data_IF_051934489301
#
_entry.id   IF_051934489301
#
_cell.length_a   1.000
_cell.length_b   1.000
_cell.length_c   1.000
_cell.angle_alpha   90.00
_cell.angle_beta   90.00
_cell.angle_gamma   90.00
#
_symmetry.space_group_name_H-M   'P 1'
#
loop_
_entity.id
_entity.type
_entity.pdbx_description
1 polymer ?
#
# COMPACT_ATOMS: atom_id res chain seq x y z
N UNK A 1 23.18 -1.72 15.99
CA UNK A 1 22.22 -2.82 15.03
C UNK A 1 21.25 -2.04 13.93
N UNK A 2 21.80 -2.27 12.43
CA UNK A 2 21.16 -1.72 11.34
C UNK A 2 19.61 -1.94 11.66
N UNK A 3 18.81 -0.88 10.71
CA UNK A 3 17.72 -0.53 10.96
C UNK A 3 16.74 -1.63 10.52
N UNK A 4 17.19 -3.07 9.62
CA UNK A 4 16.97 -4.40 8.97
C UNK A 4 16.78 -5.30 10.42
N UNK A 5 17.67 -5.22 10.73
CA UNK A 5 17.99 -6.44 12.32
C UNK A 5 17.11 -6.03 13.22
N UNK A 6 17.21 -4.57 13.33
CA UNK A 6 16.16 -3.70 14.59
C UNK A 6 14.75 -4.00 14.00
N UNK A 7 14.03 -4.12 12.74
CA UNK A 7 12.87 -4.47 12.61
C UNK A 7 12.67 -6.00 13.08
N UNK A 8 13.46 -6.98 13.14
CA UNK A 8 13.70 -8.33 12.81
C UNK A 8 13.65 -8.59 14.24
N UNK A 9 14.43 -8.18 14.86
CA UNK A 9 14.27 -8.55 16.38
C UNK A 9 13.16 -7.58 17.33
N UNK A 10 12.40 -7.18 16.79
CA UNK A 10 11.01 -6.46 16.96
C UNK A 10 10.01 -7.28 17.00
N UNK A 11 10.19 -8.09 15.64
CA UNK A 11 9.05 -9.04 15.10
C UNK A 11 8.22 -8.58 14.34
N UNK A 12 8.56 -7.27 14.08
CA UNK A 12 8.13 -6.27 13.31
C UNK A 12 7.78 -6.64 11.47
N UNK A 13 8.77 -6.96 11.46
CA UNK A 13 8.49 -7.90 9.56
C UNK A 13 7.98 -9.47 9.76
N UNK A 14 6.81 -9.47 8.81
CA UNK A 14 5.90 -10.85 9.05
C UNK A 14 6.60 -11.36 7.56
N UNK A 15 6.57 -10.78 6.12
CA UNK A 15 7.02 -11.32 4.69
C UNK A 15 7.40 -10.63 3.98
N UNK A 16 8.73 -11.02 3.51
CA UNK A 16 9.43 -10.04 2.69
C UNK A 16 9.67 -11.02 1.47
N UNK A 17 9.55 -10.39 -0.31
CA UNK A 17 9.93 -10.97 -1.28
C UNK A 17 11.44 -11.56 -1.45
N UNK A 18 12.62 -10.54 -0.81
CA UNK A 18 14.34 -10.94 -1.20
C UNK A 18 14.35 -10.37 0.14
N UNK A 19 15.20 -11.37 1.13
CA UNK A 19 15.12 -11.15 2.41
C UNK A 19 16.97 -9.76 2.32
N UNK A 20 17.91 -10.71 1.34
CA UNK A 20 19.41 -10.33 0.93
C UNK A 20 18.95 -8.91 0.57
N UNK A 21 18.24 -8.35 -0.60
CA UNK A 21 18.47 -6.94 -1.44
C UNK A 21 17.32 -6.39 -0.30
N UNK A 22 16.29 -6.86 0.36
CA UNK A 22 15.63 -6.01 1.02
C UNK A 22 17.01 -5.08 2.30
N UNK A 23 17.19 -5.95 2.95
CA UNK A 23 18.47 -5.95 3.90
C UNK A 23 19.29 -4.93 3.34
N UNK A 24 19.77 -5.25 2.31
CA UNK A 24 21.00 -4.22 1.96
C UNK A 24 20.78 -2.71 1.56
N UNK A 25 19.72 -2.58 0.70
CA UNK A 25 18.91 -1.36 0.47
C UNK A 25 18.60 -0.46 2.00
N UNK A 26 17.79 -1.40 2.48
CA UNK A 26 17.84 -0.12 4.13
C UNK A 26 18.55 0.10 4.85
N UNK A 27 19.53 -1.00 5.03
CA UNK A 27 20.93 -0.59 6.02
C UNK A 27 21.94 0.49 5.40
N UNK A 28 21.26 0.60 3.99
CA UNK A 28 22.50 1.52 3.25
C UNK A 28 21.69 2.78 3.50
N UNK A 29 20.36 2.74 3.68
CA UNK A 29 19.94 4.11 3.34
C UNK A 29 19.46 4.52 2.69
N UNK A 30 19.55 3.44 1.11
CA UNK A 30 19.29 3.89 -0.34
C UNK A 30 18.03 3.66 -0.52
N UNK A 31 17.29 3.06 0.22
CA UNK A 31 15.72 2.61 -0.89
C UNK A 31 14.64 3.76 -0.66
N UNK A 32 13.96 4.07 -1.77
CA UNK A 32 13.22 4.65 -1.96
C UNK A 32 11.63 3.82 -2.00
N UNK A 33 10.54 4.02 -0.89
CA UNK A 33 9.73 3.03 -0.78
C UNK A 33 8.41 3.91 -0.36
N UNK A 34 7.17 3.22 -0.58
CA UNK A 34 5.70 3.74 -0.33
C UNK A 34 5.04 2.96 0.81
N UNK A 35 4.40 3.79 1.22
CA UNK A 35 2.94 2.94 2.19
C UNK A 35 2.06 3.70 1.47
N UNK A 36 0.69 3.12 1.05
CA UNK A 36 -0.20 4.01 1.36
C UNK A 36 -1.51 3.38 2.16
N UNK A 37 -2.22 4.59 1.88
CA UNK A 37 -3.33 5.03 2.58
C UNK A 37 -4.28 5.41 2.17
N UNK A 38 -5.63 4.79 2.05
CA UNK A 38 -6.73 5.17 1.70
C UNK A 38 -7.79 5.79 2.76
N UNK A 39 -7.91 6.89 2.30
CA UNK A 39 -8.70 8.18 2.98
C UNK A 39 -10.03 7.52 3.48
N UNK A 40 -10.31 6.58 4.30
CA UNK A 40 -11.81 5.97 4.57
C UNK A 40 -12.17 6.84 5.53
N UNK A 41 -11.92 7.36 6.24
CA UNK A 41 -12.36 8.31 7.69
C UNK A 41 -11.05 9.79 7.34
N UNK A 42 -11.82 10.60 8.24
CA UNK A 42 -10.91 11.98 8.81
C UNK A 42 -9.83 11.80 9.71
N UNK A 43 -9.36 10.74 10.23
CA UNK A 43 -8.82 10.26 11.24
C UNK A 43 -7.95 8.88 10.78
N UNK A 44 -6.63 9.08 11.31
CA UNK A 44 -5.51 8.40 11.54
C UNK A 44 -6.29 7.22 12.40
N UNK A 45 -5.64 5.89 12.13
CA UNK A 45 -6.46 5.07 13.25
C UNK A 45 -5.01 4.21 13.93
N UNK A 46 -4.64 3.64 15.12
CA UNK A 46 -4.06 2.61 15.59
C UNK A 46 -3.05 2.03 14.59
N UNK A 47 -3.59 1.58 13.04
CA UNK A 47 -3.23 0.45 12.40
C UNK A 47 -2.25 1.69 11.58
N UNK A 48 -2.66 2.65 11.22
CA UNK A 48 -1.93 3.38 10.31
C UNK A 48 -1.03 4.26 11.05
N UNK A 49 -1.01 4.10 12.27
CA UNK A 49 0.38 4.57 13.53
C UNK A 49 1.52 3.62 13.21
N UNK A 50 1.05 2.43 13.15
CA UNK A 50 1.93 1.21 13.62
C UNK A 50 2.62 1.91 11.94
N UNK A 51 2.32 1.98 10.94
CA UNK A 51 2.58 2.32 9.38
C UNK A 51 3.52 3.49 9.42
N UNK A 52 3.20 4.35 10.09
CA UNK A 52 4.22 5.81 10.12
C UNK A 52 4.93 5.18 11.11
N UNK A 53 5.24 4.85 12.37
CA UNK A 53 6.13 4.51 12.80
C UNK A 53 6.97 3.43 12.18
N UNK A 54 6.42 2.95 11.13
CA UNK A 54 7.77 2.02 10.42
C UNK A 54 8.62 2.89 9.23
N UNK A 55 7.86 3.75 8.72
CA UNK A 55 8.45 4.97 8.03
C UNK A 55 8.95 5.94 8.46
N UNK A 56 8.81 6.51 9.56
CA UNK A 56 9.34 7.45 10.67
C UNK A 56 11.10 6.66 10.45
N UNK A 57 11.08 4.87 11.32
CA UNK A 57 11.93 4.63 11.70
C UNK A 57 12.99 4.23 10.44
N UNK A 58 12.54 4.08 9.13
CA UNK A 58 13.13 4.17 8.07
C UNK A 58 13.92 5.56 7.19
N UNK A 59 12.71 6.73 7.47
CA UNK A 59 13.64 7.89 7.37
C UNK A 59 14.60 7.87 7.81
N UNK A 60 14.71 7.99 9.26
CA UNK A 60 15.89 8.34 10.43
C UNK A 60 17.13 7.48 9.65
N UNK A 61 16.89 5.83 8.84
CA UNK A 61 17.48 5.32 8.88
C UNK A 61 18.06 5.58 7.20
N UNK A 62 17.82 6.94 6.48
CA UNK A 62 18.01 7.63 5.74
C UNK A 62 17.24 7.10 4.49
N UNK A 63 16.56 6.40 4.49
CA UNK A 63 15.55 5.65 3.32
C UNK A 63 14.50 6.82 2.82
N UNK A 64 13.76 7.25 1.56
CA UNK A 64 13.19 8.08 1.26
C UNK A 64 11.87 7.10 1.25
N UNK A 65 10.91 8.04 2.22
CA UNK A 65 9.65 7.65 2.48
C UNK A 65 8.91 8.33 1.40
N UNK A 66 7.62 7.24 0.74
CA UNK A 66 6.40 8.02 -0.03
C UNK A 66 5.19 7.74 0.81
N UNK A 67 4.05 8.55 0.88
CA UNK A 67 2.98 8.44 1.67
C UNK A 67 2.44 8.61 0.36
N UNK A 68 1.50 7.51 0.06
CA UNK A 68 0.34 7.27 -1.21
C UNK A 68 -0.71 7.86 -0.72
N UNK A 69 -1.41 8.98 -0.67
CA UNK A 69 -2.83 9.05 -0.35
C UNK A 69 -3.89 8.23 -1.55
N UNK A 70 -4.85 7.43 -1.01
CA UNK A 70 -5.71 6.52 -1.86
C UNK A 70 -6.91 7.63 -2.77
N UNK A 71 -6.84 8.53 -3.07
CA UNK A 71 -7.57 9.49 -3.71
C UNK A 71 -8.31 8.89 -4.46
N UNK A 72 -7.47 7.76 -5.79
CA UNK A 72 -8.71 6.86 -6.90
C UNK A 72 -8.95 5.54 -6.27
N UNK A 73 -8.31 5.31 -5.61
CA UNK A 73 -8.17 3.92 -5.02
C UNK A 73 -9.65 3.56 -3.84
N UNK A 74 -9.60 4.97 -3.06
CA UNK A 74 -10.93 5.35 -2.01
C UNK A 74 -12.01 5.22 -2.55
N UNK A 75 -11.92 5.48 -4.28
CA UNK A 75 -13.41 5.23 -4.85
C UNK A 75 -13.81 3.81 -5.10
N UNK A 76 -12.95 3.13 -4.97
CA UNK A 76 -13.09 1.52 -5.10
C UNK A 76 -13.44 1.26 -3.87
N UNK A 77 -12.06 0.76 -2.94
CA UNK A 77 -11.88 0.49 -1.74
C UNK A 77 -11.49 -0.90 -1.80
N UNK A 78 -10.93 -0.96 -0.76
CA UNK A 78 -9.66 -2.23 -0.68
C UNK A 78 -10.91 -3.48 -0.57
N UNK A 79 -10.76 -4.79 -1.34
CA UNK A 79 -11.63 -5.79 -0.38
C UNK A 79 -10.79 -6.54 0.69
N UNK A 80 -9.51 -6.50 0.96
CA UNK A 80 -8.68 -7.16 1.73
C UNK A 80 -8.84 -7.10 3.26
N UNK A 81 -8.90 -8.60 3.31
CA UNK A 81 -9.67 -8.50 4.97
C UNK A 81 -10.68 -8.65 5.32
N UNK A 82 -11.73 -8.67 4.73
CA UNK A 82 -13.31 -8.27 4.51
C UNK A 82 -13.93 -8.84 4.32
N UNK A 83 -15.16 -9.24 4.89
CA UNK A 83 -16.82 -10.21 4.45
C UNK A 83 -17.47 -9.30 3.64
N UNK A 84 -17.65 -7.92 3.81
CA UNK A 84 -18.76 -6.69 3.49
C UNK A 84 -17.64 -5.99 2.02
N UNK A 85 -18.68 -5.34 1.17
CA UNK A 85 -18.11 -4.15 0.31
C UNK A 85 -17.98 -3.21 0.98
N UNK A 86 -16.87 -1.90 0.72
CA UNK A 86 -16.96 -0.33 1.47
C UNK A 86 -18.00 0.14 0.79
N UNK A 87 -18.64 1.03 2.11
CA UNK A 87 -19.73 2.13 1.72
C UNK A 87 -18.90 3.12 0.41
N UNK A 88 -19.56 3.47 -0.40
CA UNK A 88 -19.01 4.19 -1.65
C UNK A 88 -18.83 5.49 -1.05
N UNK A 89 -18.17 6.27 -0.91
CA UNK A 89 -17.33 7.48 -0.39
C UNK A 89 -17.65 8.70 -1.62
N UNK A 90 -18.56 10.17 -1.33
CA UNK A 90 -18.01 10.79 -2.25
C UNK A 90 -16.88 11.21 -2.23
N UNK A 91 -16.64 12.02 -3.42
CA UNK A 91 -15.28 12.50 -3.96
C UNK A 91 -14.68 13.76 -2.83
N UNK A 92 -16.18 14.79 -2.60
CA UNK A 92 -15.33 15.65 -1.56
C UNK A 92 -15.45 14.79 -0.51
N UNK A 93 -16.02 13.76 0.22
CA UNK A 93 -15.72 13.04 1.78
C UNK A 93 -14.35 12.93 1.82
N UNK A 94 -13.74 12.21 0.12
CA UNK A 94 -12.36 11.75 -0.11
C UNK A 94 -11.33 12.92 -0.12
N UNK A 95 -11.52 13.98 -0.50
CA UNK A 95 -10.92 15.24 -0.55
C UNK A 95 -10.64 15.49 0.89
N UNK A 96 -12.08 15.51 1.56
CA UNK A 96 -11.97 16.43 2.68
C UNK A 96 -11.02 15.44 3.75
N UNK A 97 -10.94 13.80 3.94
CA UNK A 97 -10.59 13.06 4.86
C UNK A 97 -8.51 13.15 4.16
N UNK A 98 -8.12 13.14 2.51
CA UNK A 98 -7.11 13.21 2.48
C UNK A 98 -6.10 14.82 3.02
N UNK A 99 -6.95 15.84 3.20
CA UNK A 99 -6.12 17.01 3.63
C UNK A 99 -6.52 16.86 5.27
N UNK A 100 -7.37 16.17 6.23
CA UNK A 100 -7.12 15.64 7.25
C UNK A 100 -5.80 14.63 7.58
N UNK A 101 -5.51 13.73 6.56
CA UNK A 101 -4.42 12.85 6.40
C UNK A 101 -2.50 13.73 6.39
N UNK A 102 -2.86 14.54 5.54
CA UNK A 102 -1.80 15.25 5.28
C UNK A 102 -1.28 15.93 6.78
N UNK A 103 -2.36 16.68 6.84
CA UNK A 103 -2.07 17.18 8.47
C UNK A 103 -1.65 16.79 9.50
N UNK A 104 -2.17 15.02 9.64
CA UNK A 104 -1.89 14.28 10.75
C UNK A 104 -0.25 13.66 10.46
N UNK A 105 -0.19 13.50 9.24
CA UNK A 105 1.14 12.29 8.78
C UNK A 105 2.16 13.62 8.63
N UNK A 106 2.30 14.67 9.03
CA UNK A 106 3.25 15.94 9.08
C UNK A 106 3.44 15.98 10.82
N UNK A 107 3.12 15.80 11.06
CA UNK A 107 3.19 15.17 12.66
C UNK A 107 4.02 14.48 12.96
N UNK A 108 4.57 13.82 12.09
CA UNK A 108 5.54 11.92 12.19
C UNK A 108 6.46 12.28 11.09
N UNK A 109 6.39 12.29 9.98
CA UNK A 109 7.42 12.32 9.31
C UNK A 109 7.68 13.60 8.30
N UNK A 110 8.35 13.72 7.90
CA UNK A 110 9.54 15.18 7.69
C UNK A 110 9.12 14.97 6.11
N UNK A 111 8.56 15.66 5.78
CA UNK A 111 8.47 16.02 3.97
C UNK A 111 9.48 17.21 3.40
N UNK A 112 9.85 16.81 2.50
CA UNK A 112 10.48 18.00 1.55
C UNK A 112 11.22 17.87 0.45
N UNK A 113 11.97 18.38 -0.40
CA UNK A 113 11.81 18.17 -1.70
C UNK A 113 13.09 17.20 -1.36
N UNK A 114 14.20 16.49 -0.42
CA UNK A 114 14.59 15.48 -0.48
C UNK A 114 14.71 14.60 0.99
N UNK A 115 13.14 15.10 1.40
CA UNK A 115 12.67 14.21 2.32
C UNK A 115 11.79 13.10 2.11
N UNK A 116 10.66 12.78 2.47
CA UNK A 116 9.91 12.28 2.21
C UNK A 116 8.66 13.25 1.37
N UNK A 117 7.96 12.24 0.46
CA UNK A 117 6.84 13.06 -0.67
C UNK A 117 5.35 12.77 -0.59
N UNK A 118 4.49 13.34 -0.54
CA UNK A 118 3.24 12.95 -0.17
C UNK A 118 2.79 12.82 -1.56
N UNK A 119 1.85 11.87 -2.09
CA UNK A 119 1.58 12.08 -3.67
C UNK A 119 -0.18 11.39 -3.57
N UNK A 120 -0.53 11.74 -4.35
CA UNK A 120 -2.34 11.13 -4.73
C UNK A 120 -2.18 10.62 -6.06
N UNK A 121 -2.78 9.09 -5.98
CA UNK A 121 -3.26 8.50 -6.63
C UNK A 121 -4.30 9.25 -7.84
N UNK A 122 -5.22 9.65 -6.86
CA UNK A 122 -5.92 10.14 -8.48
C UNK A 122 -5.47 11.11 -9.30
N UNK A 123 -4.11 11.38 -9.38
CA UNK A 123 -3.47 12.40 -10.02
C UNK A 123 -3.48 11.48 -11.54
N UNK A 124 -2.94 10.00 -11.06
CA UNK A 124 -2.92 9.38 -12.36
C UNK A 124 -4.01 8.52 -12.82
N UNK A 125 -4.69 7.41 -11.95
CA UNK A 125 -5.53 6.44 -12.15
C UNK A 125 -6.62 7.21 -12.42
N UNK A 126 -7.36 8.71 -12.15
CA UNK A 126 -8.51 9.38 -12.80
C UNK A 126 -7.87 9.69 -14.32
N UNK A 127 -6.87 9.44 -14.39
CA UNK A 127 -6.64 10.00 -16.33
C UNK A 127 -6.70 9.09 -17.51
N UNK A 128 -6.59 7.20 -16.69
CA UNK A 128 -6.18 6.29 -17.09
C UNK A 128 -7.60 6.14 -18.47
N UNK A 129 -7.16 5.72 -19.62
CA UNK A 129 -8.07 5.05 -20.27
C UNK A 129 -8.11 4.03 -19.96
N UNK A 130 -9.72 3.69 -20.36
CA UNK A 130 -9.90 2.05 -19.63
C UNK A 130 -9.26 1.03 -20.80
N UNK A 131 -9.60 1.30 -22.26
CA UNK A 131 -8.78 0.32 -22.84
C UNK A 131 -7.84 0.30 -22.92
N UNK A 132 -6.58 1.54 -22.87
CA UNK A 132 -5.71 1.51 -22.42
C UNK A 132 -4.89 0.76 -21.70
N UNK A 133 -5.58 1.05 -20.41
CA UNK A 133 -5.12 0.39 -18.93
C UNK A 133 -5.86 -1.74 -19.47
N UNK A 134 -6.19 -1.55 -20.07
CA UNK A 134 -6.84 -3.27 -19.99
C UNK A 134 -5.81 -3.82 -21.04
N UNK A 135 -5.12 -3.28 -21.63
CA UNK A 135 -4.11 -3.74 -22.80
C UNK A 135 -2.66 -3.47 -22.01
N UNK A 136 -2.08 -2.38 -21.62
CA UNK A 136 -1.06 -2.09 -21.05
C UNK A 136 -0.87 -2.71 -19.64
N UNK A 137 -1.96 -2.93 -18.88
CA UNK A 137 -1.74 -3.79 -17.24
C UNK A 137 -2.63 -5.33 -17.73
N UNK A 138 -4.11 -5.06 -17.80
CA UNK A 138 -4.70 -6.39 -17.61
C UNK A 138 -4.07 -7.22 -18.85
N UNK A 139 -3.54 -7.20 -19.36
CA UNK A 139 -2.32 -8.09 -20.35
C UNK A 139 -1.69 -8.70 -19.47
N UNK A 140 -1.45 -8.09 -18.30
CA UNK A 140 0.06 -9.35 -17.24
C UNK A 140 -0.89 -9.38 -16.13
N UNK A 141 -2.26 -10.04 -16.43
CA UNK A 141 -2.98 -10.22 -14.76
C UNK A 141 -3.55 -11.41 -15.50
N UNK A 142 -3.62 -12.32 -14.87
CA UNK A 142 -4.62 -13.93 -14.96
C UNK A 142 -5.46 -13.63 -14.24
N UNK A 143 -6.84 -13.89 -14.65
CA UNK A 143 -8.15 -13.76 -13.32
C UNK A 143 -7.73 -15.44 -12.78
N UNK A 144 -7.51 -16.06 -12.79
CA UNK A 144 -7.10 -17.29 -11.81
C UNK A 144 -6.49 -17.28 -11.03
N UNK A 145 -5.52 -16.12 -11.28
CA UNK A 145 -4.46 -16.06 -10.58
C UNK A 145 -4.65 -15.15 -9.02
N UNK A 146 -5.32 -13.94 -9.77
CA UNK A 146 -6.54 -13.34 -8.23
C UNK A 146 -7.01 -13.54 -7.87
N UNK A 147 -8.25 -14.38 -8.15
CA UNK A 147 -8.94 -14.92 -7.85
C UNK A 147 -8.48 -15.97 -6.73
N UNK A 148 -7.67 -16.70 -6.80
CA UNK A 148 -6.61 -17.56 -6.18
C UNK A 148 -5.90 -16.93 -4.96
N UNK A 149 -6.01 -15.39 -4.72
CA UNK A 149 -5.32 -14.76 -3.99
C UNK A 149 -5.92 -14.61 -2.59
N UNK A 150 -5.41 -14.32 -1.74
CA UNK A 150 -5.74 -14.49 -0.07
C UNK A 150 -6.78 -13.51 -0.04
N UNK A 151 -6.31 -12.13 -0.46
CA UNK A 151 -7.54 -10.78 -0.54
C UNK A 151 -9.02 -10.92 -0.80
N UNK A 152 -8.81 -12.03 -2.13
CA UNK A 152 -10.48 -12.51 -2.39
C UNK A 152 -10.66 -13.06 -2.03
N UNK A 153 -10.50 -14.41 -1.08
CA UNK A 153 -10.98 -16.14 -0.95
C UNK A 153 -12.04 -15.44 0.51
N UNK A 154 -12.31 -14.66 0.92
CA UNK A 154 -13.44 -13.81 2.08
C UNK A 154 -14.42 -13.27 1.19
N UNK A 155 -14.03 -12.45 0.20
CA UNK A 155 -15.14 -12.26 -0.39
C UNK A 155 -15.57 -12.87 -1.55
N UNK A 156 -15.45 -14.09 -2.11
CA UNK A 156 -15.63 -14.94 -2.99
C UNK A 156 -16.86 -15.33 -2.30
N UNK A 157 -16.74 -15.71 -1.05
CA UNK A 157 -17.98 -16.45 -0.47
C UNK A 157 -19.67 -15.41 -0.18
N UNK A 158 -19.12 -14.45 -0.04
CA UNK A 158 -20.21 -12.99 0.06
C UNK A 158 -20.58 -12.64 -1.02
N UNK A 159 -19.64 -13.00 -2.53
CA UNK A 159 -19.72 -12.18 -3.84
C UNK A 159 -18.81 -11.24 -4.30
N UNK A 160 -18.08 -11.49 -4.65
CA UNK A 160 -16.43 -10.25 -5.37
C UNK A 160 -17.20 -9.62 -6.12
N UNK A 161 -17.66 -8.25 -6.09
CA UNK A 161 -18.14 -7.40 -7.26
C UNK A 161 -16.74 -7.42 -8.56
N UNK A 162 -17.26 -6.85 -9.46
CA UNK A 162 -16.25 -6.59 -10.54
C UNK A 162 -15.64 -5.47 -10.23
N UNK A 163 -16.42 -4.40 -9.41
CA UNK A 163 -15.42 -3.16 -8.88
C UNK A 163 -14.71 -3.46 -8.01
N UNK A 164 -15.08 -4.20 -7.07
CA UNK A 164 -13.72 -4.50 -5.70
C UNK A 164 -12.49 -5.46 -6.54
N UNK A 165 -13.02 -6.35 -7.48
CA UNK A 165 -11.96 -7.07 -8.27
C UNK A 165 -10.82 -6.27 -9.06
N UNK A 166 -10.97 -5.22 -9.39
CA UNK A 166 -10.41 -4.32 -10.33
C UNK A 166 -9.20 -4.06 -9.01
N UNK A 167 -9.47 -3.31 -7.32
CA UNK A 167 -8.43 -3.13 -6.57
C UNK A 167 -7.06 -3.51 -6.72
N UNK A 168 -7.01 -4.58 -6.62
CA UNK A 168 -5.68 -4.60 -7.14
C UNK A 168 -4.00 -4.49 -8.48
N UNK A 169 -5.68 -4.64 -9.18
CA UNK A 169 -4.79 -4.32 -10.57
C UNK A 169 -4.71 -2.65 -10.24
N UNK A 170 -5.55 -1.82 -9.53
CA UNK A 170 -4.83 -0.55 -9.03
C UNK A 170 -3.74 -0.21 -8.44
N UNK A 171 -4.06 -0.89 -7.49
CA UNK A 171 -2.61 -1.12 -6.78
C UNK A 171 -1.12 -1.72 -7.20
N UNK A 172 -0.94 -2.13 -7.99
CA UNK A 172 -0.24 -2.95 -8.51
C UNK A 172 0.42 -1.60 -9.83
N UNK A 173 -0.73 -0.73 -10.11
CA UNK A 173 -0.32 0.43 -11.12
C UNK A 173 -0.11 1.14 -10.60
N UNK A 174 -0.06 1.70 -9.49
CA UNK A 174 0.51 3.09 -8.29
C UNK A 174 1.92 2.20 -8.25
N UNK A 175 2.23 1.29 -7.80
CA UNK A 175 3.46 0.54 -7.65
C UNK A 175 4.46 0.84 -9.03
N UNK A 176 3.39 0.69 -9.91
CA UNK A 176 4.75 0.28 -11.55
C UNK A 176 4.63 2.01 -11.79
N UNK A 177 3.79 2.64 -11.76
CA UNK A 177 3.82 4.29 -11.76
C UNK A 177 5.28 4.96 -10.84
N UNK A 178 4.59 4.62 -9.39
CA UNK A 178 5.76 5.05 -8.46
C UNK A 178 7.39 4.53 -8.85
N UNK A 179 7.45 3.65 -9.78
CA UNK A 179 8.35 2.97 -9.81
C UNK A 179 9.46 3.37 -11.01
N UNK A 180 8.55 4.00 -12.17
CA UNK A 180 9.04 4.60 -13.14
C UNK A 180 9.19 6.50 -12.78
N UNK A 181 8.20 6.53 -11.86
CA UNK A 181 8.45 8.34 -11.67
C UNK A 181 8.93 8.78 -10.88
N UNK A 182 9.21 8.11 -9.73
CA UNK A 182 9.92 8.52 -8.67
C UNK A 182 11.37 7.27 -8.07
N UNK A 183 11.39 6.58 -8.76
CA UNK A 183 12.44 5.27 -8.49
C UNK A 183 12.05 4.28 -7.48
N UNK A 184 10.81 4.62 -6.68
CA UNK A 184 9.84 3.84 -5.77
C UNK A 184 10.49 2.29 -6.35
N UNK A 185 11.41 1.76 -5.18
CA UNK A 185 11.60 0.23 -5.44
C UNK A 185 10.99 -0.92 -4.69
N UNK A 186 10.74 0.07 -3.48
CA UNK A 186 9.94 -0.94 -2.58
C UNK A 186 8.46 -0.54 -1.90
N UNK A 187 7.47 -1.46 -1.83
CA UNK A 187 6.35 -1.23 -1.32
C UNK A 187 6.35 -2.04 0.39
N UNK A 188 5.87 -0.73 1.23
CA UNK A 188 5.68 -1.47 2.59
C UNK A 188 3.79 -1.67 3.07
N UNK A 189 3.53 -2.36 4.16
CA UNK A 189 2.07 -2.48 4.21
C UNK A 189 1.76 -3.79 5.03
N UNK A 190 0.54 -3.58 5.76
CA UNK A 190 0.46 -4.43 6.34
C UNK A 190 0.60 -5.87 6.24
N UNK A 191 0.21 -7.34 6.89
CA UNK A 191 0.50 -8.24 5.88
C UNK A 191 -0.58 -8.94 5.29
N UNK A 192 -1.99 -8.18 5.64
CA UNK A 192 -3.31 -8.20 4.51
C UNK A 192 -3.13 -8.02 3.24
N UNK A 193 -1.60 -6.95 3.35
CA UNK A 193 -1.81 -6.29 1.66
C UNK A 193 -1.19 -7.23 0.90
N UNK A 194 -0.24 -8.88 1.14
CA UNK A 194 0.59 -9.17 0.71
C UNK A 194 0.52 -9.51 -0.71
N UNK A 195 -0.79 -10.39 -1.21
CA UNK A 195 -1.37 -10.46 -2.34
C UNK A 195 -1.11 -9.02 -3.24
N UNK A 196 -2.45 -7.94 -2.89
CA UNK A 196 -2.09 -6.93 -3.60
C UNK A 196 -0.31 -6.22 -4.05
N UNK A 197 0.57 -6.51 -2.94
CA UNK A 197 2.00 -5.82 -3.04
C UNK A 197 2.62 -7.05 -4.14
N UNK A 198 2.49 -8.28 -4.15
CA UNK A 198 2.96 -8.66 -5.28
C UNK A 198 2.64 -8.89 -6.57
N UNK A 199 1.12 -8.20 -6.65
CA UNK A 199 0.97 -7.91 -7.93
C UNK A 199 1.28 -6.87 -8.57
N UNK A 200 1.86 -5.88 -7.97
CA UNK A 200 2.89 -4.64 -8.22
C UNK A 200 4.09 -5.03 -8.49
N UNK A 201 4.77 -6.14 -7.93
CA UNK A 201 6.43 -6.14 -8.27
C UNK A 201 6.39 -7.37 -9.51
N UNK A 202 5.15 -8.35 -9.40
CA UNK A 202 4.70 -8.85 -10.82
C UNK A 202 4.40 -8.30 -12.10
N UNK A 203 3.63 -6.94 -11.86
CA UNK A 203 3.67 -6.10 -12.98
C UNK A 203 4.98 -5.31 -13.59
N UNK A 204 5.86 -4.72 -12.66
CA UNK A 204 6.73 -4.09 -12.66
C UNK A 204 7.98 -5.09 -13.40
N UNK A 205 8.14 -6.69 -12.75
CA UNK A 205 8.91 -7.81 -13.31
C UNK A 205 8.15 -7.95 -14.89
N UNK A 206 7.37 -8.10 -15.33
CA UNK A 206 6.58 -8.68 -16.71
C UNK A 206 7.26 -7.32 -17.50
N UNK A 207 6.61 -5.74 -17.27
CA UNK A 207 6.53 -4.73 -18.19
C UNK A 207 8.01 -3.79 -18.31
N UNK A 208 9.05 -4.51 -17.31
CA UNK A 208 9.66 -3.79 -17.34
C UNK A 208 11.45 -4.44 -17.46
N UNK A 209 11.43 -5.94 -16.86
CA UNK A 209 12.11 -6.69 -16.78
C UNK A 209 13.01 -6.83 -15.67
N UNK A 210 12.55 -5.59 -14.49
CA UNK A 210 13.09 -4.83 -13.36
C UNK A 210 12.95 -5.65 -12.39
N UNK A 211 13.87 -5.53 -10.92
CA UNK A 211 12.75 -6.34 -9.78
C UNK A 211 12.38 -5.00 -8.88
N UNK A 212 11.23 -5.25 -8.07
CA UNK A 212 10.70 -4.17 -7.53
C UNK A 212 10.65 -5.01 -5.92
N UNK A 213 10.45 -4.47 -4.29
CA UNK A 213 10.30 -5.62 -3.43
C UNK A 213 9.19 -5.31 -2.58
N UNK A 214 8.70 -5.97 -1.66
CA UNK A 214 7.87 -5.86 -0.96
C UNK A 214 8.10 -6.71 0.43
N UNK A 215 7.37 -5.91 1.36
CA UNK A 215 8.02 -6.22 3.18
C UNK A 215 6.45 -6.01 3.64
N UNK A 216 6.14 -7.01 4.36
CA UNK A 216 4.59 -6.80 4.43
C UNK A 216 5.12 -6.55 7.17
N UNK A 217 4.36 -5.92 7.19
CA UNK A 217 4.89 -5.48 8.84
C UNK A 217 3.54 -6.57 9.33
N UNK A 218 3.64 -6.77 10.44
CA UNK A 218 2.99 -7.56 11.46
C UNK A 218 1.54 -6.59 12.30
N UNK A 219 0.44 -7.68 11.61
CA UNK A 219 -0.64 -6.59 12.19
C UNK A 219 -0.77 -6.40 13.74
N UNK A 220 -1.44 -5.42 14.41
CA UNK A 220 -1.87 -4.83 15.07
C UNK A 220 -3.40 -5.96 15.60
N UNK A 221 -3.15 -6.44 16.51
CA UNK A 221 -4.63 -7.57 16.74
C UNK A 221 -4.90 -6.98 18.21
N UNK A 222 -6.37 -7.45 18.59
CA UNK A 222 -6.74 -6.94 19.78
C UNK A 222 -6.51 -8.44 20.60
N UNK A 223 -6.91 -8.38 22.03
CA UNK A 223 -6.63 -9.76 22.88
C UNK A 223 -7.45 -11.18 22.10
N UNK A 224 -8.55 -10.64 21.30
CA UNK A 224 -9.42 -12.02 20.59
C UNK A 224 -8.69 -12.36 19.09
N UNK A 225 -7.43 -11.99 18.95
CA UNK A 225 -6.41 -12.01 17.93
C UNK A 225 -7.24 -11.50 16.41
N UNK A 226 -8.16 -10.31 16.16
CA UNK A 226 -8.89 -9.27 15.90
C UNK A 226 -7.72 -8.11 15.36
N UNK A 227 -7.37 -8.17 13.69
CA UNK A 227 -6.90 -6.83 13.21
C UNK A 227 -7.23 -6.03 13.88
N UNK A 228 -7.03 -4.64 14.56
CA UNK A 228 -7.18 -3.54 14.92
C UNK A 228 -6.88 -2.51 14.16
N UNK A 229 -8.20 -1.49 14.18
CA UNK A 229 -8.65 -0.92 12.66
C UNK A 229 -9.53 0.21 13.26
N UNK A 230 -10.63 0.66 12.72
CA UNK A 230 -11.30 1.83 13.28
C UNK A 230 -12.18 1.09 14.45
N UNK A 231 -12.56 2.24 15.05
CA UNK A 231 -13.81 1.00 16.29
C UNK A 231 -15.10 1.20 15.32
N UNK A 232 -16.26 0.32 16.08
CA UNK A 232 -17.34 0.26 15.83
C UNK A 232 -18.11 1.94 15.40
N UNK A 233 -17.67 2.30 16.04
CA UNK A 233 -18.45 4.05 16.24
C UNK A 233 -17.21 5.02 15.18
N UNK A 234 -16.62 4.45 14.30
CA UNK A 234 -15.89 5.80 13.71
C UNK A 234 -14.42 5.82 13.92
#
# INVERSE_FOLDING_TARGET
>A
MKIFEQLQARGLIAQVTDEEEIKDLLNEGKATFYIGFDPTADSLHVGHFMALCLMKRLQMAGNRPIALLGGGTGMVGDPSGRTDMRPMMTVDTINHNIECFKKQMSRFIEFGEDKAIMVNNADWLLKLNYVDLLREVGAHFSVNRMLAAECYKQRMKEGLSFFEFNYMIMQAYDFYHLFLDYGCQMQFGGDDQWSNMLAGTELIRRKLQKNAYAMTQTLLLNSEGKKMGKTQAG
#
